data_IF_258854036205
#
_entry.id   IF_258854036205
#
_cell.length_a   1.000
_cell.length_b   1.000
_cell.length_c   1.000
_cell.angle_alpha   90.00
_cell.angle_beta   90.00
_cell.angle_gamma   90.00
#
_symmetry.space_group_name_H-M   'P 1'
#
loop_
_entity.id
_entity.type
_entity.pdbx_description
1 polymer ?
#
# COMPACT_ATOMS: atom_id res chain seq x y z
N UNK A 1 24.43 62.34 17.94
CA UNK A 1 23.36 62.69 18.43
C UNK A 1 22.52 62.21 17.29
N UNK A 2 21.76 61.40 17.41
CA UNK A 2 20.54 60.81 16.16
C UNK A 2 20.48 58.89 16.25
N UNK A 3 20.06 58.65 17.22
CA UNK A 3 18.75 57.36 17.07
C UNK A 3 19.06 56.22 15.95
N UNK A 4 19.51 55.03 17.46
CA UNK A 4 19.10 53.54 16.79
C UNK A 4 17.54 53.44 16.30
N UNK A 5 17.40 52.34 15.91
CA UNK A 5 16.27 51.75 14.99
C UNK A 5 16.22 50.23 14.78
N UNK A 6 16.86 49.52 15.87
CA UNK A 6 16.67 48.39 15.18
C UNK A 6 15.27 47.59 15.10
N UNK A 7 15.04 47.53 14.21
CA UNK A 7 13.69 46.88 13.84
C UNK A 7 13.48 45.19 14.14
N UNK A 8 13.30 44.82 15.22
CA UNK A 8 13.56 43.07 15.61
C UNK A 8 12.52 41.72 14.71
N UNK A 9 13.14 41.18 14.51
CA UNK A 9 12.82 39.80 14.41
C UNK A 9 11.32 39.44 13.74
N UNK A 10 11.21 39.09 12.36
CA UNK A 10 9.64 38.66 12.60
C UNK A 10 10.15 37.45 11.44
N UNK A 11 10.51 35.96 12.50
CA UNK A 11 11.06 34.93 11.74
C UNK A 11 10.21 34.20 11.73
N UNK A 12 9.09 34.47 10.83
CA UNK A 12 7.94 33.32 10.42
C UNK A 12 8.96 33.13 8.91
N UNK A 13 9.79 31.69 9.18
CA UNK A 13 10.36 31.17 7.99
C UNK A 13 8.47 30.30 7.83
N UNK A 14 8.33 30.33 6.90
CA UNK A 14 7.26 29.55 6.24
C UNK A 14 7.65 28.23 6.46
N UNK A 15 7.61 27.47 7.08
CA UNK A 15 7.29 25.44 6.44
C UNK A 15 7.53 25.39 5.24
N UNK A 16 8.61 25.55 4.17
CA UNK A 16 9.11 24.86 3.44
C UNK A 16 8.07 23.67 3.46
N UNK A 17 6.87 23.62 2.58
CA UNK A 17 6.23 21.95 2.43
C UNK A 17 7.02 21.55 1.36
N UNK A 18 8.00 21.05 1.59
CA UNK A 18 8.52 19.99 0.94
C UNK A 18 7.66 18.86 0.77
N UNK A 19 7.09 18.90 -1.10
CA UNK A 19 6.00 17.64 -1.28
C UNK A 19 6.52 16.63 -0.86
N UNK A 20 5.46 16.20 -0.01
CA UNK A 20 5.43 14.97 0.53
C UNK A 20 5.27 14.41 -0.17
N UNK A 21 6.30 12.84 -0.16
CA UNK A 21 6.83 12.41 -1.34
C UNK A 21 6.06 10.77 -0.72
N UNK A 22 5.70 10.83 -2.03
CA UNK A 22 5.15 9.08 -2.55
C UNK A 22 5.85 8.47 -3.07
N UNK A 23 5.95 6.91 -2.07
CA UNK A 23 7.11 5.93 -2.86
C UNK A 23 6.36 4.33 -2.63
N UNK A 24 7.10 3.59 -3.53
CA UNK A 24 6.20 2.09 -3.62
C UNK A 24 6.06 1.84 -2.56
N UNK A 25 5.39 1.04 -2.01
CA UNK A 25 5.39 0.63 -0.84
C UNK A 25 5.35 -1.31 -0.84
N UNK A 26 4.73 -1.33 -1.79
CA UNK A 26 4.58 -3.18 -1.90
C UNK A 26 3.85 -3.06 -3.62
N UNK A 27 3.84 -4.43 -4.24
CA UNK A 27 2.85 -4.93 -5.05
C UNK A 27 1.95 -6.29 -4.52
N UNK A 28 0.68 -6.54 -5.32
CA UNK A 28 -0.10 -7.13 -4.56
C UNK A 28 -0.48 -7.97 -5.62
N UNK A 29 -0.44 -8.93 -5.10
CA UNK A 29 -1.16 -10.48 -5.87
C UNK A 29 -2.15 -11.07 -5.58
N UNK A 30 -3.44 -11.05 -5.55
CA UNK A 30 -4.03 -12.00 -5.54
C UNK A 30 -4.06 -13.36 -5.71
N UNK A 31 -4.01 -14.38 -4.95
CA UNK A 31 -4.47 -15.72 -5.12
C UNK A 31 -5.80 -16.53 -4.47
N UNK A 32 -6.73 -17.48 -5.23
CA UNK A 32 -7.40 -17.81 -4.21
C UNK A 32 -7.30 -18.78 -2.73
N UNK A 33 -5.93 -18.86 -2.70
CA UNK A 33 -5.32 -19.57 -1.18
C UNK A 33 -3.82 -19.19 -1.50
N UNK A 34 -3.32 -18.82 -0.02
CA UNK A 34 -1.84 -18.97 -0.13
C UNK A 34 -1.26 -20.25 -0.24
N UNK A 35 -1.79 -20.82 -0.17
CA UNK A 35 -0.42 -22.30 -0.49
C UNK A 35 -0.68 -22.33 -2.02
N UNK A 36 -1.41 -22.39 -2.84
CA UNK A 36 -1.94 -21.73 -4.35
C UNK A 36 -1.26 -20.81 -4.62
N UNK A 37 -0.95 -19.61 -4.07
CA UNK A 37 -0.57 -18.59 -4.26
C UNK A 37 1.24 -18.79 -3.89
N UNK A 38 1.79 -19.11 -3.07
CA UNK A 38 3.06 -20.00 -2.93
C UNK A 38 3.68 -20.76 -3.70
N UNK A 39 2.90 -21.57 -4.04
CA UNK A 39 3.02 -23.18 -5.39
C UNK A 39 3.31 -22.22 -6.26
N UNK A 40 2.85 -20.63 -7.09
CA UNK A 40 2.70 -20.40 -7.97
C UNK A 40 3.80 -19.17 -8.16
N UNK A 41 4.32 -18.52 -6.74
CA UNK A 41 5.01 -17.91 -6.38
C UNK A 41 7.00 -18.36 -6.59
N UNK A 42 6.94 -19.49 -6.11
CA UNK A 42 7.87 -20.60 -6.14
C UNK A 42 8.16 -21.13 -7.99
N UNK A 43 6.68 -21.46 -8.88
CA UNK A 43 7.09 -21.84 -10.40
C UNK A 43 7.51 -20.75 -11.09
N UNK A 44 6.81 -19.55 -10.58
CA UNK A 44 7.15 -18.25 -11.60
C UNK A 44 7.87 -17.68 -11.35
N UNK A 45 8.71 -17.42 -10.14
CA UNK A 45 9.70 -16.39 -9.54
C UNK A 45 10.73 -17.18 -8.94
N UNK A 46 10.29 -18.26 -9.17
CA UNK A 46 11.63 -19.08 -8.12
C UNK A 46 11.87 -18.90 -6.30
N UNK A 47 11.21 -17.62 -6.18
CA UNK A 47 10.79 -17.26 -4.53
C UNK A 47 9.95 -18.10 -3.50
N UNK A 48 10.47 -18.58 -2.80
CA UNK A 48 9.33 -19.49 -1.63
C UNK A 48 9.10 -18.17 -0.99
N UNK A 49 7.49 -17.89 -0.73
CA UNK A 49 7.16 -16.65 0.08
C UNK A 49 7.41 -16.80 1.82
N UNK A 50 7.65 -15.91 2.20
CA UNK A 50 7.95 -16.26 3.51
C UNK A 50 6.50 -15.91 4.39
N UNK A 51 6.43 -16.48 5.70
CA UNK A 51 5.53 -15.74 6.33
C UNK A 51 4.50 -14.87 6.46
N UNK A 52 3.47 -14.59 6.19
CA UNK A 52 2.57 -13.11 6.52
C UNK A 52 2.32 -13.33 7.69
N UNK A 53 0.72 -12.47 7.95
CA UNK A 53 -0.31 -12.38 9.19
C UNK A 53 -1.56 -12.40 8.42
N UNK A 54 -2.26 -13.27 9.74
CA UNK A 54 -3.39 -12.21 9.13
C UNK A 54 -4.30 -10.90 9.54
N UNK A 55 -5.60 -10.76 8.60
CA UNK A 55 -6.01 -9.80 8.65
C UNK A 55 -7.68 -9.34 9.05
N UNK A 56 -7.74 -9.61 10.50
CA UNK A 56 -9.17 -9.93 11.11
C UNK A 56 -10.42 -9.44 10.48
N UNK A 57 -9.75 -7.62 10.32
CA UNK A 57 -10.71 -6.83 10.28
C UNK A 57 -10.75 -6.71 8.66
N UNK A 58 -10.18 -7.57 7.65
CA UNK A 58 -10.35 -7.98 6.20
C UNK A 58 -11.18 -9.64 5.66
N UNK A 59 -10.83 -10.27 6.82
CA UNK A 59 -11.23 -11.11 6.84
C UNK A 59 -10.15 -12.03 5.32
N UNK A 60 -8.87 -11.49 5.50
CA UNK A 60 -7.43 -12.31 4.38
C UNK A 60 -6.42 -12.41 5.35
N UNK A 61 -5.41 -12.92 4.92
CA UNK A 61 -4.33 -13.14 5.10
C UNK A 61 -3.19 -13.31 3.89
N UNK A 62 -2.11 -13.32 4.05
CA UNK A 62 -1.10 -13.02 3.44
C UNK A 62 0.34 -13.76 3.41
N UNK A 63 1.00 -13.99 2.67
CA UNK A 63 2.33 -14.48 2.44
C UNK A 63 3.49 -13.01 2.02
N UNK A 64 4.45 -12.80 2.27
CA UNK A 64 5.27 -11.66 1.31
C UNK A 64 6.61 -12.05 1.26
N UNK A 65 7.30 -11.43 0.55
CA UNK A 65 9.18 -11.57 0.45
C UNK A 65 9.45 -9.98 0.01
N UNK A 66 10.69 -9.52 0.82
CA UNK A 66 11.21 -8.19 0.27
C UNK A 66 11.57 -8.12 -1.34
N UNK A 67 11.41 -7.20 -1.85
CA UNK A 67 11.71 -6.57 -3.53
C UNK A 67 12.33 -5.34 -3.43
N UNK A 68 12.99 -4.97 -2.49
CA UNK A 68 13.87 -3.66 -1.84
C UNK A 68 14.94 -3.55 -3.09
N UNK A 69 14.80 -2.28 -2.82
CA UNK A 69 15.85 -1.72 -3.72
C UNK A 69 16.59 -0.19 -3.38
N UNK A 70 17.75 -0.03 -3.79
CA UNK A 70 18.48 1.58 -3.73
C UNK A 70 17.13 2.43 -4.16
N UNK A 71 16.19 2.48 -4.92
CA UNK A 71 15.53 3.55 -5.09
C UNK A 71 14.33 3.25 -4.16
N UNK A 72 13.85 1.71 -4.12
CA UNK A 72 12.84 1.60 -3.27
C UNK A 72 12.73 0.98 -1.78
N UNK A 73 13.27 1.12 -1.24
CA UNK A 73 13.86 0.30 -0.06
C UNK A 73 13.48 -0.28 0.94
N UNK A 74 12.20 0.23 0.67
CA UNK A 74 10.89 -0.59 1.81
C UNK A 74 10.05 -1.53 0.84
N UNK A 75 10.29 -1.59 -0.26
CA UNK A 75 9.22 -2.39 -1.08
C UNK A 75 9.35 -3.43 -0.80
N UNK A 76 8.01 -4.21 -0.56
CA UNK A 76 7.71 -5.61 -1.02
C UNK A 76 6.55 -6.34 -1.73
N UNK A 77 6.72 -7.75 -2.40
CA UNK A 77 5.88 -8.18 -2.63
C UNK A 77 5.29 -8.98 -2.04
N UNK A 78 3.69 -8.71 -1.78
CA UNK A 78 2.57 -9.02 -1.09
C UNK A 78 1.81 -10.26 -2.19
N UNK A 79 1.27 -11.58 -1.52
CA UNK A 79 0.75 -12.30 -1.87
C UNK A 79 -0.71 -12.14 -0.68
N UNK A 80 -1.76 -12.12 -1.85
CA UNK A 80 -2.65 -12.02 -0.24
C UNK A 80 -4.02 -12.78 -0.96
N UNK A 81 -4.85 -13.59 -0.09
CA UNK A 81 -5.85 -14.44 -0.07
C UNK A 81 -7.27 -13.92 0.91
N UNK A 82 -8.42 -14.22 0.72
CA UNK A 82 -9.35 -14.53 1.56
C UNK A 82 -9.12 -15.55 2.84
N UNK A 83 -9.41 -15.41 4.16
CA UNK A 83 -8.90 -16.33 4.55
C UNK A 83 -10.02 -17.35 4.94
N UNK A 84 -10.25 -18.65 4.49
CA UNK A 84 -11.63 -19.19 5.12
C UNK A 84 -11.87 -19.81 6.09
N UNK A 85 -10.97 -19.49 7.26
CA UNK A 85 -10.90 -19.62 8.79
C UNK A 85 -11.69 -18.53 9.32
N UNK A 86 -11.71 -17.31 8.56
CA UNK A 86 -12.12 -16.05 9.04
C UNK A 86 -13.63 -15.26 9.14
N UNK A 87 -14.62 -14.89 10.26
CA UNK A 87 -15.76 -14.50 9.31
C UNK A 87 -15.52 -13.71 8.23
N UNK A 88 -16.34 -13.21 7.18
CA UNK A 88 -17.06 -12.14 6.17
C UNK A 88 -16.63 -11.16 6.75
N UNK A 89 -16.17 -10.05 6.48
CA UNK A 89 -16.02 -8.37 6.81
C UNK A 89 -17.58 -8.09 6.87
N UNK A 90 -17.97 -7.09 7.89
CA UNK A 90 -19.50 -6.36 7.58
C UNK A 90 -19.43 -5.09 6.15
N UNK A 91 -18.53 -5.41 5.52
CA UNK A 91 -17.97 -4.64 4.65
C UNK A 91 -17.18 -5.18 3.62
N UNK A 92 -17.04 -4.88 2.08
CA UNK A 92 -16.24 -4.66 1.28
C UNK A 92 -15.02 -5.38 1.67
N UNK A 93 -14.03 -6.42 1.07
CA UNK A 93 -12.73 -6.37 1.16
C UNK A 93 -11.75 -5.30 0.53
N UNK A 94 -10.65 -4.98 0.67
CA UNK A 94 -9.86 -4.06 0.31
C UNK A 94 -9.38 -4.98 -1.34
N UNK A 95 -8.89 -3.87 -2.16
CA UNK A 95 -8.30 -4.45 -3.69
C UNK A 95 -9.25 -5.51 -4.68
N UNK A 96 -10.65 -4.85 -4.07
CA UNK A 96 -12.01 -5.34 -5.14
C UNK A 96 -11.97 -7.06 -4.60
N UNK A 97 -11.34 -7.74 -3.65
CA UNK A 97 -11.36 -8.80 -3.45
C UNK A 97 -12.88 -9.55 -3.21
N UNK A 98 -13.61 -9.15 -3.16
CA UNK A 98 -15.03 -10.11 -3.56
C UNK A 98 -15.58 -9.86 -4.56
N UNK A 99 -15.12 -8.48 -5.70
CA UNK A 99 -15.44 -8.53 -7.16
C UNK A 99 -15.90 -9.80 -7.95
N UNK A 100 -16.69 -10.20 -8.40
CA UNK A 100 -16.98 -11.68 -9.29
C UNK A 100 -15.99 -12.35 -10.28
N UNK A 101 -15.55 -10.91 -11.41
CA UNK A 101 -14.49 -11.01 -12.14
C UNK A 101 -13.35 -10.93 -11.44
N UNK A 102 -12.95 -10.22 -10.53
CA UNK A 102 -11.73 -10.68 -9.42
C UNK A 102 -11.44 -12.17 -9.17
N UNK A 103 -12.88 -12.67 -8.68
CA UNK A 103 -12.71 -13.94 -7.96
C UNK A 103 -12.52 -15.02 -8.99
N UNK A 104 -13.22 -14.78 -10.32
CA UNK A 104 -13.25 -15.55 -11.61
C UNK A 104 -11.82 -16.13 -12.30
N UNK A 105 -11.25 -14.79 -12.34
CA UNK A 105 -9.66 -14.80 -12.29
C UNK A 105 -8.74 -15.51 -11.92
N UNK A 106 -9.04 -15.39 -10.26
CA UNK A 106 -7.61 -15.61 -9.64
C UNK A 106 -8.04 -16.81 -8.55
N UNK A 107 -9.25 -18.10 -9.34
CA UNK A 107 -9.41 -18.91 -9.64
C UNK A 107 -8.97 -19.70 -10.83
N UNK A 108 -8.70 -19.10 -11.96
CA UNK A 108 -7.46 -19.80 -13.08
C UNK A 108 -6.26 -19.47 -12.78
N UNK A 109 -5.69 -18.22 -12.09
CA UNK A 109 -4.31 -18.15 -11.75
C UNK A 109 -4.11 -16.86 -10.87
N UNK A 110 -3.08 -16.51 -9.86
CA UNK A 110 -3.07 -15.49 -9.07
C UNK A 110 -3.02 -14.14 -10.30
N UNK A 111 -2.83 -12.84 -9.93
CA UNK A 111 -3.15 -12.00 -10.70
C UNK A 111 -2.48 -11.22 -10.04
N UNK A 112 -1.82 -10.23 -10.82
CA UNK A 112 -0.99 -8.88 -10.04
C UNK A 112 -2.21 -7.55 -10.10
N UNK A 113 -2.74 -7.38 -8.88
CA UNK A 113 -4.29 -6.58 -8.53
C UNK A 113 -3.74 -4.78 -8.67
N UNK A 114 -2.79 -5.11 -7.86
CA UNK A 114 -2.36 -3.18 -7.14
C UNK A 114 -1.35 -3.25 -6.83
N UNK A 115 -0.74 -1.94 -6.89
CA UNK A 115 0.49 -1.58 -6.15
C UNK A 115 0.11 -0.71 -5.30
N UNK A 116 0.92 -0.11 -4.17
CA UNK A 116 0.36 0.86 -2.98
C UNK A 116 1.28 1.53 -2.72
N UNK A 117 1.59 2.66 -2.54
CA UNK A 117 1.97 4.03 -2.49
C UNK A 117 2.33 4.17 -0.83
N UNK A 118 3.55 4.52 0.05
CA UNK A 118 3.84 5.00 0.94
C UNK A 118 3.93 6.83 1.13
N UNK A 119 3.17 7.13 2.34
CA UNK A 119 3.43 8.65 2.13
C UNK A 119 3.81 8.77 3.55
N UNK A 120 4.19 9.97 3.88
CA UNK A 120 4.98 10.60 5.26
C UNK A 120 3.68 11.20 5.85
N UNK A 121 2.67 12.18 4.95
CA UNK A 121 1.20 12.32 5.14
C UNK A 121 0.26 12.33 4.23
N UNK A 122 -0.71 11.13 4.77
CA UNK A 122 -2.04 10.77 4.16
C UNK A 122 -2.87 12.10 4.06
N UNK A 123 -3.27 12.73 4.81
CA UNK A 123 -4.59 14.17 5.11
C UNK A 123 -3.63 14.94 3.80
N UNK A 124 -2.62 15.65 3.63
CA UNK A 124 -2.21 16.54 2.76
C UNK A 124 -2.25 15.62 1.70
N UNK A 125 -1.73 14.84 1.69
CA UNK A 125 -2.14 13.60 -0.02
C UNK A 125 -4.01 13.93 -0.30
N UNK A 126 -4.70 13.37 0.76
CA UNK A 126 -5.72 13.63 0.36
C UNK A 126 -6.37 14.66 0.14
N UNK A 127 -6.39 15.76 0.80
CA UNK A 127 -6.19 17.44 0.22
C UNK A 127 -5.91 18.02 -1.03
N UNK A 128 -4.57 16.99 -1.37
CA UNK A 128 -3.89 17.61 -2.91
C UNK A 128 -4.95 17.02 -3.59
N UNK A 129 -5.05 15.93 -3.37
CA UNK A 129 -5.91 14.98 -5.22
C UNK A 129 -7.24 15.79 -4.91
N UNK A 130 -7.88 15.78 -3.97
CA UNK A 130 -9.41 16.67 -3.57
C UNK A 130 -9.52 17.69 -4.72
N UNK A 131 -8.44 18.49 -4.83
CA UNK A 131 -8.30 19.92 -5.11
C UNK A 131 -7.46 20.19 -6.26
N UNK A 132 -7.14 18.61 -7.39
CA UNK A 132 -7.29 18.05 -8.27
C UNK A 132 -8.30 18.12 -8.84
N UNK A 133 -9.24 17.58 -7.97
CA UNK A 133 -10.55 17.29 -8.97
C UNK A 133 -11.30 15.82 -8.55
N UNK A 134 -9.99 14.96 -7.45
CA UNK A 134 -10.10 13.59 -7.48
C UNK A 134 -10.94 13.15 -6.68
N UNK A 135 -12.25 12.69 -7.16
CA UNK A 135 -12.97 12.20 -5.70
C UNK A 135 -11.99 10.63 -4.92
N UNK A 136 -12.40 10.87 -3.21
CA UNK A 136 -11.68 9.92 -2.52
C UNK A 136 -13.07 9.52 -1.48
#
# INVERSE_FOLDING_TARGET
MGRRGECQRDSRRGRSVTASALALDHLVVAARSLSEGAAWCEAMLGIAPGPGGKHPLMGTHNRLFSIASAAFPRAYFEIIAIDPDAPPPARQRWFDLDEPALRDAIAREPQLIHWVARCDDINAHCLRWRGAGIEL
#
